data_IF_133491236704
#
_entry.id   IF_133491236704
#
_cell.length_a   1.000
_cell.length_b   1.000
_cell.length_c   1.000
_cell.angle_alpha   90.00
_cell.angle_beta   90.00
_cell.angle_gamma   90.00
#
_symmetry.space_group_name_H-M   'P 1'
#
loop_
_entity.id
_entity.type
_entity.pdbx_description
1 polymer ?
#
# COMPACT_ATOMS: atom_id res chain seq x y z
N UNK A 1 38.13 -18.78 55.44
CA UNK A 1 38.72 -17.97 54.30
C UNK A 1 37.91 -16.96 53.81
N UNK A 2 37.98 -15.53 53.80
CA UNK A 2 37.26 -14.46 53.64
C UNK A 2 37.10 -14.25 52.04
N UNK A 3 35.80 -13.67 51.72
CA UNK A 3 35.89 -12.49 50.63
C UNK A 3 35.59 -12.94 49.26
N UNK A 4 35.41 -12.82 48.24
CA UNK A 4 34.48 -11.62 48.14
C UNK A 4 33.65 -11.88 46.58
N UNK A 5 32.47 -11.32 46.81
CA UNK A 5 31.27 -11.04 45.38
C UNK A 5 31.73 -9.80 44.88
N UNK A 6 31.96 -9.70 43.71
CA UNK A 6 33.27 -8.93 42.86
C UNK A 6 31.46 -8.30 42.05
N UNK A 7 31.00 -7.07 42.27
CA UNK A 7 29.89 -6.67 41.36
C UNK A 7 30.48 -5.76 39.92
N UNK A 8 30.32 -6.17 39.34
CA UNK A 8 30.94 -4.69 38.21
C UNK A 8 29.62 -4.19 38.01
N UNK A 9 28.68 -2.98 38.41
CA UNK A 9 28.24 -2.39 37.86
C UNK A 9 28.60 -0.99 36.80
N UNK A 10 28.55 -1.49 35.56
CA UNK A 10 29.05 -0.71 34.49
C UNK A 10 27.21 -0.35 34.62
N UNK A 11 28.01 1.82 34.93
CA UNK A 11 26.46 2.34 34.30
C UNK A 11 27.03 3.47 33.31
N UNK A 12 26.80 2.77 32.30
CA UNK A 12 26.52 3.38 30.80
C UNK A 12 25.70 4.46 30.90
N UNK A 13 26.53 6.22 30.64
CA UNK A 13 25.63 6.79 30.62
C UNK A 13 25.03 6.96 28.84
N UNK A 14 23.23 6.70 29.13
CA UNK A 14 22.50 7.16 27.97
C UNK A 14 22.37 8.68 27.61
N UNK A 15 23.35 8.86 26.64
CA UNK A 15 23.46 10.37 25.49
C UNK A 15 21.99 10.42 24.93
N UNK A 16 21.10 10.69 25.73
CA UNK A 16 19.83 11.12 24.48
C UNK A 16 20.22 12.14 23.61
N UNK A 17 20.09 11.38 22.34
CA UNK A 17 19.64 12.63 21.50
C UNK A 17 18.43 12.59 20.70
N UNK A 18 18.31 14.13 21.22
CA UNK A 18 17.22 14.38 21.02
C UNK A 18 16.72 14.86 19.15
N UNK A 19 16.12 14.06 18.44
CA UNK A 19 16.21 14.61 16.52
C UNK A 19 15.23 15.87 16.67
N UNK A 20 16.15 16.97 16.43
CA UNK A 20 15.80 18.34 16.18
C UNK A 20 14.83 17.84 14.72
N UNK A 21 13.54 18.34 14.92
CA UNK A 21 12.49 18.76 13.60
C UNK A 21 12.99 19.90 12.72
N UNK A 22 12.73 19.79 11.56
CA UNK A 22 13.14 20.47 10.72
C UNK A 22 12.09 21.65 10.74
N UNK A 23 12.12 22.99 11.40
CA UNK A 23 10.87 24.12 10.86
C UNK A 23 10.92 24.07 9.61
N UNK A 24 9.06 24.34 9.33
CA UNK A 24 8.52 24.23 8.08
C UNK A 24 8.94 25.70 7.93
N UNK A 25 9.77 25.67 6.57
CA UNK A 25 9.79 27.05 6.04
C UNK A 25 8.40 27.24 5.23
N UNK A 26 7.57 28.31 5.42
CA UNK A 26 6.50 29.10 5.07
C UNK A 26 6.64 29.65 3.72
N UNK A 27 6.60 29.07 2.55
CA UNK A 27 7.12 30.10 1.55
C UNK A 27 5.57 30.86 1.32
N UNK A 28 6.12 32.25 2.07
CA UNK A 28 4.40 32.85 1.34
C UNK A 28 4.86 33.52 0.18
N UNK A 29 4.08 33.12 -0.65
CA UNK A 29 3.63 33.07 -2.09
C UNK A 29 3.19 34.61 -2.11
N UNK A 30 3.89 35.80 -2.17
CA UNK A 30 3.69 37.13 -2.46
C UNK A 30 3.01 37.25 -3.79
N UNK A 31 1.65 37.72 -3.79
CA UNK A 31 0.83 37.70 -5.09
C UNK A 31 0.74 38.82 -5.86
N UNK A 32 1.96 39.44 -5.85
CA UNK A 32 1.99 40.86 -6.44
C UNK A 32 3.30 41.31 -7.67
N UNK A 33 3.22 40.58 -8.22
CA UNK A 33 4.02 41.01 -9.86
C UNK A 33 3.55 41.00 -10.48
N UNK A 34 3.02 41.23 -11.70
CA UNK A 34 2.61 41.37 -12.99
C UNK A 34 1.53 42.64 -13.62
N UNK A 35 2.54 43.29 -13.28
CA UNK A 35 1.54 45.30 -13.75
C UNK A 35 2.92 46.00 -14.88
N UNK A 36 2.86 46.38 -16.01
CA UNK A 36 3.88 47.26 -16.92
C UNK A 36 4.71 46.50 -17.87
N UNK A 37 4.27 46.93 -18.92
CA UNK A 37 3.69 48.26 -19.88
C UNK A 37 3.61 47.41 -21.55
N UNK A 38 3.09 47.36 -22.61
CA UNK A 38 3.30 47.49 -23.41
C UNK A 38 2.52 48.10 -24.53
N UNK A 39 2.78 49.05 -24.68
CA UNK A 39 1.86 50.19 -25.64
C UNK A 39 1.30 49.80 -27.01
N UNK A 40 0.08 50.26 -27.14
CA UNK A 40 -0.35 49.55 -28.04
C UNK A 40 -0.58 51.34 -28.66
N UNK A 41 -0.89 51.27 -30.25
CA UNK A 41 -1.93 51.02 -30.92
C UNK A 41 -2.50 50.96 -32.11
N UNK A 42 -3.68 50.33 -32.40
CA UNK A 42 -4.49 50.73 -33.40
C UNK A 42 -4.48 49.44 -34.35
N UNK A 43 -5.79 48.72 -34.24
CA UNK A 43 -6.90 48.93 -35.55
C UNK A 43 -8.04 47.92 -35.37
N UNK A 44 -8.71 48.37 -35.16
CA UNK A 44 -10.63 48.35 -35.11
C UNK A 44 -10.96 46.99 -35.40
N UNK A 45 -12.74 47.03 -34.43
CA UNK A 45 -13.56 45.98 -34.90
C UNK A 45 -13.75 44.86 -34.93
N UNK A 46 -14.49 44.48 -33.58
CA UNK A 46 -15.63 43.49 -33.81
C UNK A 46 -15.49 42.13 -34.03
N UNK A 47 -15.61 41.38 -32.92
CA UNK A 47 -16.28 39.80 -33.08
C UNK A 47 -16.38 39.35 -31.50
N UNK A 48 -16.80 39.30 -30.60
CA UNK A 48 -17.49 38.51 -29.73
C UNK A 48 -18.16 37.21 -30.27
N UNK A 49 -17.64 35.74 -29.97
CA UNK A 49 -17.85 35.24 -28.89
C UNK A 49 -16.82 34.28 -28.75
N UNK A 50 -16.24 33.84 -27.46
CA UNK A 50 -16.63 32.85 -26.45
C UNK A 50 -15.67 32.56 -25.81
N UNK A 51 -15.60 33.20 -24.21
CA UNK A 51 -14.72 32.85 -23.23
C UNK A 51 -15.14 31.59 -22.32
N UNK A 52 -16.03 30.80 -22.51
CA UNK A 52 -16.93 30.19 -22.08
C UNK A 52 -15.83 28.42 -22.25
N UNK A 53 -15.57 27.87 -23.45
CA UNK A 53 -15.26 26.86 -23.77
C UNK A 53 -13.42 26.01 -23.46
N UNK A 54 -12.98 26.94 -23.18
CA UNK A 54 -11.63 26.52 -22.78
C UNK A 54 -11.19 25.84 -21.73
N UNK A 55 -12.45 25.98 -20.45
CA UNK A 55 -12.01 25.62 -19.36
C UNK A 55 -12.27 24.04 -19.52
N UNK A 56 -13.56 23.66 -20.18
CA UNK A 56 -14.04 21.97 -20.27
C UNK A 56 -13.32 21.36 -20.59
N UNK A 57 -12.45 22.02 -21.70
CA UNK A 57 -11.94 20.81 -22.63
C UNK A 57 -10.64 20.82 -21.51
N UNK A 58 -10.11 21.71 -21.02
CA UNK A 58 -8.75 21.35 -20.30
C UNK A 58 -9.08 20.67 -19.22
N UNK A 59 -10.52 20.92 -18.39
CA UNK A 59 -10.91 20.11 -17.52
C UNK A 59 -10.92 18.02 -17.53
N UNK A 60 -11.69 18.57 -19.10
CA UNK A 60 -11.38 16.60 -19.63
C UNK A 60 -10.13 16.28 -20.33
N UNK A 61 -9.38 16.95 -20.52
CA UNK A 61 -7.41 16.15 -20.59
C UNK A 61 -7.44 15.85 -19.35
N UNK A 62 -7.29 16.88 -18.52
CA UNK A 62 -6.70 16.51 -16.94
C UNK A 62 -7.74 15.10 -16.21
N UNK A 63 -8.43 14.80 -16.77
CA UNK A 63 -9.73 13.40 -16.11
C UNK A 63 -9.01 12.35 -16.68
N UNK A 64 -9.01 12.84 -18.42
CA UNK A 64 -8.47 11.66 -18.86
C UNK A 64 -6.64 11.20 -18.99
N UNK A 65 -5.94 12.01 -18.46
CA UNK A 65 -4.31 12.25 -17.91
C UNK A 65 -4.28 11.08 -16.73
N UNK A 66 -5.66 11.81 -15.58
CA UNK A 66 -5.28 10.95 -14.53
C UNK A 66 -5.78 9.66 -14.48
N UNK A 67 -7.15 9.50 -15.38
CA UNK A 67 -7.38 8.17 -15.88
C UNK A 67 -6.59 7.38 -16.42
N UNK A 68 -5.93 7.64 -17.39
CA UNK A 68 -4.88 6.63 -17.85
C UNK A 68 -3.29 6.42 -17.08
N UNK A 69 -2.84 7.57 -16.22
CA UNK A 69 -2.22 7.52 -15.07
C UNK A 69 -2.22 6.47 -13.55
N UNK A 70 -3.94 6.08 -13.47
CA UNK A 70 -4.74 5.30 -12.45
C UNK A 70 -4.42 4.13 -12.82
N UNK A 71 -4.97 3.87 -14.24
CA UNK A 71 -5.02 2.38 -15.18
C UNK A 71 -3.17 1.96 -15.25
N UNK A 72 -2.61 2.60 -15.77
CA UNK A 72 -1.13 2.36 -15.69
C UNK A 72 -0.47 2.10 -13.95
N UNK A 73 -0.80 2.96 -13.23
CA UNK A 73 -0.29 2.30 -11.99
C UNK A 73 -1.31 1.06 -11.69
N UNK A 74 -2.52 0.59 -12.25
CA UNK A 74 -3.29 -0.94 -11.32
C UNK A 74 -2.35 -1.54 -12.43
N UNK A 75 -1.38 -1.39 -13.76
CA UNK A 75 -1.36 -2.74 -14.64
C UNK A 75 -0.08 -2.92 -13.76
N UNK A 76 0.90 -1.83 -13.63
CA UNK A 76 2.05 -1.57 -12.44
C UNK A 76 2.15 -2.75 -11.58
N UNK A 77 1.26 -2.16 -10.93
CA UNK A 77 0.48 -3.32 -9.48
C UNK A 77 0.25 -4.49 -9.52
N UNK A 78 -0.67 -5.22 -11.00
CA UNK A 78 -0.71 -6.16 -11.43
C UNK A 78 0.54 -7.05 -11.90
N UNK A 79 1.36 -6.33 -12.40
CA UNK A 79 2.82 -7.32 -12.76
C UNK A 79 3.57 -7.63 -11.69
N UNK A 80 3.86 -6.16 -10.38
CA UNK A 80 4.88 -6.68 -9.34
C UNK A 80 4.37 -7.98 -8.37
N UNK A 81 2.55 -7.86 -8.56
CA UNK A 81 1.97 -9.31 -7.96
C UNK A 81 2.17 -10.16 -8.16
N UNK A 82 2.36 -10.04 -9.61
CA UNK A 82 2.67 -11.36 -10.42
C UNK A 82 3.90 -12.35 -9.90
N UNK A 83 5.23 -11.19 -10.22
CA UNK A 83 6.46 -11.12 -10.04
C UNK A 83 6.48 -11.94 -8.32
N UNK A 84 5.91 -11.30 -7.58
CA UNK A 84 6.14 -11.88 -5.93
C UNK A 84 5.64 -12.69 -5.42
N UNK A 85 4.37 -13.18 -5.98
CA UNK A 85 3.44 -14.58 -6.18
C UNK A 85 4.44 -15.70 -7.24
N UNK A 86 4.93 -15.65 -8.37
CA UNK A 86 5.97 -16.34 -9.07
C UNK A 86 7.47 -16.78 -7.81
N UNK A 87 8.16 -15.41 -7.19
CA UNK A 87 8.98 -15.87 -6.34
C UNK A 87 8.71 -16.75 -5.58
N UNK A 88 7.65 -16.39 -4.46
CA UNK A 88 6.93 -17.00 -3.42
C UNK A 88 6.43 -18.51 -3.81
N UNK A 89 6.19 -18.77 -4.82
CA UNK A 89 5.48 -20.36 -5.50
C UNK A 89 6.95 -21.08 -5.60
N UNK A 90 8.05 -20.70 -5.64
CA UNK A 90 9.77 -21.21 -6.27
C UNK A 90 10.05 -21.39 -5.10
N UNK A 91 9.91 -20.51 -3.98
CA UNK A 91 11.03 -20.83 -2.54
C UNK A 91 10.24 -21.37 -1.54
N UNK A 92 8.15 -21.07 -1.58
CA UNK A 92 7.79 -21.62 -0.85
C UNK A 92 6.00 -22.63 -1.58
N UNK A 93 6.45 -23.53 -1.92
CA UNK A 93 5.35 -24.04 -2.98
C UNK A 93 4.63 -24.90 -2.07
N UNK A 94 4.89 -25.08 -0.53
CA UNK A 94 3.70 -25.97 0.09
C UNK A 94 3.07 -25.13 0.78
N UNK A 95 3.30 -23.54 1.05
CA UNK A 95 2.02 -22.30 1.40
C UNK A 95 1.67 -21.69 0.06
N UNK A 96 2.32 -21.40 -1.17
CA UNK A 96 1.38 -20.24 -2.25
C UNK A 96 1.42 -21.28 -3.54
N UNK A 97 0.55 -22.53 -3.14
CA UNK A 97 -0.04 -23.72 -4.08
C UNK A 97 -1.07 -23.57 -4.51
N UNK A 98 -1.76 -23.93 -5.60
CA UNK A 98 -2.75 -23.49 -6.32
C UNK A 98 -3.88 -24.90 -6.05
N UNK A 99 -4.96 -25.07 -5.10
CA UNK A 99 -5.51 -24.22 -4.51
C UNK A 99 -4.20 -23.07 -3.32
N UNK A 100 -5.01 -22.51 -3.08
CA UNK A 100 -4.32 -21.38 -2.04
C UNK A 100 -4.57 -21.95 -0.58
N UNK A 101 -3.64 -21.88 0.24
CA UNK A 101 -3.85 -22.54 1.74
C UNK A 101 -3.53 -21.41 2.76
N UNK A 102 -4.02 -21.54 4.22
CA UNK A 102 -4.21 -20.60 4.91
C UNK A 102 -3.07 -20.33 5.76
N UNK A 103 -2.90 -18.79 5.88
CA UNK A 103 -1.38 -18.87 6.05
C UNK A 103 -0.99 -18.39 7.78
N UNK A 104 -0.29 -18.33 8.25
CA UNK A 104 -0.12 -18.07 9.49
C UNK A 104 -0.14 -16.68 9.43
N UNK A 105 -0.18 -16.24 10.78
CA UNK A 105 -0.64 -14.88 10.95
C UNK A 105 0.83 -14.46 11.36
N UNK A 106 0.47 -12.98 10.90
CA UNK A 106 2.49 -12.87 10.89
C UNK A 106 3.85 -12.86 9.84
N UNK A 107 3.46 -13.68 8.88
CA UNK A 107 4.19 -14.99 7.55
C UNK A 107 4.83 -13.13 7.02
N UNK A 108 4.40 -12.31 7.01
CA UNK A 108 4.71 -11.16 5.99
C UNK A 108 6.15 -10.47 7.00
N UNK A 109 6.05 -10.72 7.97
CA UNK A 109 6.91 -10.13 8.66
C UNK A 109 8.04 -10.66 8.48
N UNK A 110 8.33 -12.58 8.07
CA UNK A 110 9.19 -13.45 7.60
C UNK A 110 9.88 -12.87 6.50
N UNK A 111 8.92 -13.05 5.62
CA UNK A 111 9.14 -12.61 4.19
C UNK A 111 9.83 -11.72 3.98
N UNK A 112 9.26 -10.01 4.58
CA UNK A 112 9.91 -9.49 4.74
C UNK A 112 11.64 -9.24 5.10
N UNK A 113 12.03 -10.28 6.14
CA UNK A 113 13.43 -10.01 6.78
C UNK A 113 14.02 -11.65 5.45
N UNK A 114 13.25 -12.21 5.38
CA UNK A 114 14.29 -13.69 4.23
C UNK A 114 14.47 -12.56 2.79
N UNK A 115 13.82 -12.29 2.24
CA UNK A 115 13.59 -11.71 0.63
C UNK A 115 13.70 -10.59 0.61
N UNK A 116 14.45 -9.49 1.24
CA UNK A 116 14.38 -8.24 1.76
C UNK A 116 15.27 -7.72 0.77
N UNK A 117 16.20 -8.96 -0.20
CA UNK A 117 17.24 -8.37 -1.15
C UNK A 117 16.20 -8.23 -2.44
N UNK A 118 15.51 -9.52 -2.33
CA UNK A 118 14.40 -8.95 -4.15
C UNK A 118 13.09 -7.67 -4.36
N UNK A 119 12.39 -7.98 -3.02
CA UNK A 119 11.53 -6.75 -2.82
C UNK A 119 11.19 -5.71 -1.59
N UNK A 120 11.14 -4.98 -1.75
CA UNK A 120 10.21 -3.45 -1.10
C UNK A 120 9.41 -4.25 0.46
N UNK A 121 9.38 -4.03 1.58
CA UNK A 121 8.60 -3.90 2.47
C UNK A 121 7.11 -3.57 2.30
N UNK A 122 6.94 -2.64 1.15
CA UNK A 122 6.36 -2.29 0.64
C UNK A 122 4.98 -3.22 -0.40
N UNK A 123 6.02 -3.65 -1.09
CA UNK A 123 5.50 -4.70 -2.43
C UNK A 123 4.88 -5.77 -1.18
N UNK A 124 5.98 -6.32 -0.58
CA UNK A 124 5.66 -7.44 0.00
C UNK A 124 3.81 -7.82 0.78
N UNK A 125 4.16 -6.40 1.54
CA UNK A 125 2.87 -5.98 2.74
C UNK A 125 1.69 -5.82 1.66
N UNK A 126 1.40 -5.06 0.15
CA UNK A 126 0.81 -4.80 -0.72
C UNK A 126 0.18 -6.36 -0.86
N UNK A 127 1.13 -6.81 -1.39
CA UNK A 127 1.19 -8.98 -2.04
C UNK A 127 0.23 -9.10 -1.00
N UNK A 128 0.24 -9.32 0.24
CA UNK A 128 -0.20 -9.96 1.07
C UNK A 128 -1.51 -9.49 1.59
N UNK A 129 -1.67 -7.84 1.46
CA UNK A 129 -2.92 -7.39 1.20
C UNK A 129 -4.36 -7.69 0.43
N UNK A 130 -3.36 -7.83 -1.16
CA UNK A 130 -4.35 -8.24 -2.07
C UNK A 130 -4.96 -10.14 -1.81
N UNK A 131 -3.59 -10.85 -1.28
CA UNK A 131 -3.66 -12.44 -1.47
C UNK A 131 -4.93 -12.51 -0.79
N UNK A 132 -4.88 -12.47 0.95
CA UNK A 132 -5.84 -12.60 1.99
C UNK A 132 -6.59 -12.19 1.66
N UNK A 133 -6.93 -10.84 0.76
CA UNK A 133 -8.25 -10.19 0.32
C UNK A 133 -8.99 -11.11 -0.51
N UNK A 134 -8.82 -11.63 -1.41
CA UNK A 134 -9.16 -12.76 -2.57
C UNK A 134 -10.09 -13.51 -2.08
N UNK A 135 -11.61 -13.75 -2.84
CA UNK A 135 -12.68 -14.29 -2.48
C UNK A 135 -12.01 -15.89 -1.97
N UNK A 136 -11.17 -15.99 -2.98
CA UNK A 136 -10.81 -17.46 -3.29
C UNK A 136 -10.00 -18.33 -1.68
N UNK A 137 -9.53 -17.09 -0.90
CA UNK A 137 -8.89 -17.41 0.67
C UNK A 137 -9.48 -17.15 0.89
N UNK A 138 -10.67 -15.68 1.63
CA UNK A 138 -11.84 -16.21 2.54
C UNK A 138 -13.15 -17.70 2.47
N UNK A 139 -13.01 -17.95 1.35
CA UNK A 139 -13.85 -19.24 1.07
C UNK A 139 -13.03 -20.46 2.35
N UNK A 140 -11.60 -20.22 2.74
CA UNK A 140 -10.84 -21.04 3.04
C UNK A 140 -10.79 -21.23 4.70
N UNK A 141 -11.52 -19.75 5.02
CA UNK A 141 -11.01 -19.16 6.14
C UNK A 141 -12.63 -20.04 6.78
N UNK A 142 -12.48 -20.98 8.05
CA UNK A 142 -13.55 -21.76 7.87
C UNK A 142 -12.99 -22.37 9.77
N UNK A 143 -13.81 -21.96 10.57
CA UNK A 143 -13.92 -22.34 12.17
C UNK A 143 -12.90 -23.31 12.14
N UNK A 144 -11.54 -23.59 13.09
CA UNK A 144 -11.05 -24.97 13.45
C UNK A 144 -10.14 -25.11 12.46
N UNK A 145 -10.05 -24.31 11.08
CA UNK A 145 -8.59 -24.77 10.01
C UNK A 145 -7.50 -24.51 10.72
N UNK A 146 -6.76 -25.20 9.91
CA UNK A 146 -4.78 -24.67 10.72
C UNK A 146 -3.98 -23.75 9.52
N UNK A 147 -3.54 -23.23 9.97
CA UNK A 147 -3.16 -22.08 9.47
C UNK A 147 -1.62 -23.13 9.43
N UNK A 148 -0.88 -22.40 8.49
CA UNK A 148 0.45 -22.91 7.83
C UNK A 148 1.35 -22.10 8.13
N UNK A 149 2.74 -22.32 8.34
CA UNK A 149 4.02 -21.50 8.23
C UNK A 149 4.41 -21.10 6.77
N UNK A 150 5.48 -21.07 6.52
CA UNK A 150 6.54 -20.84 5.52
C UNK A 150 6.94 -22.15 4.97
N UNK A 151 7.52 -23.47 5.99
CA UNK A 151 8.36 -24.35 6.01
C UNK A 151 7.23 -25.59 5.88
N UNK A 152 5.52 -25.26 6.09
CA UNK A 152 4.32 -25.71 5.57
C UNK A 152 4.22 -26.53 7.29
N UNK A 153 5.04 -25.96 8.23
CA UNK A 153 4.48 -26.46 9.52
C UNK A 153 3.24 -26.15 10.31
N UNK A 154 2.57 -26.83 10.99
CA UNK A 154 1.45 -26.26 11.40
C UNK A 154 1.38 -25.01 12.40
N UNK A 155 0.58 -23.78 12.12
CA UNK A 155 0.50 -23.19 13.08
C UNK A 155 -0.34 -22.52 13.97
N UNK A 156 -1.33 -21.66 14.13
CA UNK A 156 -2.44 -21.01 14.67
C UNK A 156 -4.01 -21.98 14.02
N UNK A 157 -5.15 -22.29 14.62
CA UNK A 157 -6.21 -22.40 14.15
C UNK A 157 -6.99 -21.13 14.26
N UNK A 158 -7.75 -21.52 12.99
CA UNK A 158 -9.04 -20.37 13.17
C UNK A 158 -9.90 -20.49 13.64
N UNK A 159 -10.05 -19.05 14.33
CA UNK A 159 -10.92 -18.62 15.36
C UNK A 159 -12.44 -18.52 15.07
N UNK A 160 -13.33 -17.97 15.40
CA UNK A 160 -14.66 -18.11 15.04
C UNK A 160 -14.69 -16.25 14.45
N UNK A 161 -13.55 -15.47 15.12
CA UNK A 161 -14.22 -14.37 15.05
C UNK A 161 -13.43 -13.81 13.77
N UNK A 162 -12.36 -14.87 13.83
CA UNK A 162 -11.67 -14.71 12.14
C UNK A 162 -12.54 -14.72 10.96
N UNK A 163 -13.62 -15.55 11.14
CA UNK A 163 -14.07 -15.76 10.22
C UNK A 163 -15.37 -14.69 9.62
N UNK A 164 -14.87 -14.36 8.34
CA UNK A 164 -15.91 -13.41 7.53
C UNK A 164 -17.91 -13.52 8.26
N UNK A 165 -17.80 -13.17 8.60
CA UNK A 165 -19.68 -13.45 8.90
C UNK A 165 -20.28 -13.39 7.30
N UNK A 166 -20.49 -14.70 7.43
CA UNK A 166 -21.70 -15.19 6.29
C UNK A 166 -22.66 -13.91 5.58
N UNK A 167 -22.54 -12.84 5.67
CA UNK A 167 -23.24 -12.11 5.08
C UNK A 167 -24.58 -12.27 4.23
N UNK A 168 -25.38 -12.86 3.96
CA UNK A 168 -26.35 -13.06 2.95
C UNK A 168 -26.85 -11.51 2.41
N UNK A 169 -26.61 -10.50 2.44
CA UNK A 169 -26.85 -9.33 2.28
C UNK A 169 -26.73 -8.54 0.93
N UNK A 170 -25.98 -9.83 0.04
CA UNK A 170 -25.97 -9.23 -1.55
C UNK A 170 -26.56 -10.43 -2.46
N UNK A 171 -27.54 -11.56 -1.55
CA UNK A 171 -28.21 -12.51 -2.39
C UNK A 171 -29.69 -11.48 -2.66
N UNK A 172 -29.53 -10.53 -3.38
CA UNK A 172 -31.03 -10.45 -4.09
C UNK A 172 -31.47 -11.53 -3.85
N UNK A 173 -32.83 -12.43 -4.07
CA UNK A 173 -33.54 -13.44 -4.57
C UNK A 173 -34.05 -12.31 -6.05
N UNK A 174 -33.91 -13.10 -6.94
CA UNK A 174 -34.15 -12.94 -8.46
C UNK A 174 -35.74 -13.33 -8.00
N UNK A 175 -36.51 -12.71 -8.12
CA UNK A 175 -38.13 -12.00 -8.24
C UNK A 175 -38.59 -13.41 -9.46
N UNK A 176 -39.21 -14.26 -8.89
CA UNK A 176 -39.60 -14.69 -10.59
C UNK A 176 -41.02 -14.26 -10.82
#
# INVERSE_FOLDING_TARGET
>A
MQTARSTLKLKMPLQTILPQLPQKQVVVIDKRALQQKTANPKSTKDLKPNACNNKAAKAQILAQEQQEALKAKLKRWQEEYKQVLKLLQTKYSLCFSIPAKLLAIGIHKEIITTEKEHFSNQQIRRFFKRYCSDKRYKKLLIEGKQRFNLDGTPASLVTKEEVPPKTNKFFKPKKS
#
